data_IF_879718673756
#
_entry.id   IF_879718673756
#
_cell.length_a   1.000
_cell.length_b   1.000
_cell.length_c   1.000
_cell.angle_alpha   90.00
_cell.angle_beta   90.00
_cell.angle_gamma   90.00
#
_symmetry.space_group_name_H-M   'P 1'
#
loop_
_entity.id
_entity.type
_entity.pdbx_description
1 polymer ?
#
# COMPACT_ATOMS: atom_id res chain seq x y z
N UNK A 1 -23.59 32.40 51.81
CA UNK A 1 -22.35 31.20 51.65
C UNK A 1 -23.52 29.93 50.93
N UNK A 2 -22.97 30.00 49.62
CA UNK A 2 -22.04 29.16 48.84
C UNK A 2 -21.62 29.35 47.67
N UNK A 3 -20.55 29.50 46.84
CA UNK A 3 -19.55 29.82 45.70
C UNK A 3 -19.95 28.69 44.87
N UNK A 4 -21.10 28.39 44.20
CA UNK A 4 -20.49 27.22 43.16
C UNK A 4 -19.05 27.56 42.27
N UNK A 5 -18.64 26.27 42.05
CA UNK A 5 -16.96 26.13 41.70
C UNK A 5 -16.89 25.37 40.45
N UNK A 6 -16.54 26.15 39.46
CA UNK A 6 -16.42 25.58 38.18
C UNK A 6 -15.36 24.42 38.35
N UNK A 7 -16.16 23.25 37.61
CA UNK A 7 -14.74 22.84 37.13
C UNK A 7 -15.52 22.21 35.68
N UNK A 8 -14.91 22.75 34.79
CA UNK A 8 -14.87 22.45 33.26
C UNK A 8 -13.55 21.37 33.75
N UNK A 9 -13.77 20.03 32.82
CA UNK A 9 -12.91 19.16 32.87
C UNK A 9 -12.42 19.25 31.28
N UNK A 10 -10.95 19.76 31.07
CA UNK A 10 -10.88 20.22 29.40
C UNK A 10 -10.16 18.87 28.91
N UNK A 11 -10.53 17.80 28.59
CA UNK A 11 -10.27 16.45 28.06
C UNK A 11 -9.24 17.03 26.64
N UNK A 12 -7.90 17.48 26.77
CA UNK A 12 -6.65 17.77 25.94
C UNK A 12 -6.64 15.98 25.07
N UNK A 13 -7.33 16.27 23.68
CA UNK A 13 -7.44 14.80 23.05
C UNK A 13 -5.82 15.51 21.81
N UNK A 14 -4.89 14.11 22.71
CA UNK A 14 -3.86 13.98 21.54
C UNK A 14 -4.03 13.70 20.13
N UNK A 15 -4.28 14.75 19.15
CA UNK A 15 -4.60 14.32 17.92
C UNK A 15 -3.02 13.46 17.14
N UNK A 16 -3.12 12.94 17.80
CA UNK A 16 -1.64 11.65 16.55
C UNK A 16 -1.78 12.03 15.51
N UNK A 17 -1.18 12.76 14.66
CA UNK A 17 -1.31 12.36 13.16
C UNK A 17 -0.93 11.57 12.54
N UNK A 18 -1.59 10.69 12.08
CA UNK A 18 -1.12 9.48 11.06
C UNK A 18 0.11 9.65 10.45
N UNK A 19 0.78 9.20 10.90
CA UNK A 19 2.71 9.57 9.90
C UNK A 19 2.08 8.53 9.13
N UNK A 20 1.83 8.78 7.35
CA UNK A 20 2.34 8.00 6.36
C UNK A 20 3.22 7.08 6.62
N UNK A 21 3.49 6.15 6.33
CA UNK A 21 4.67 5.59 5.75
C UNK A 21 6.04 5.87 4.35
N UNK A 22 6.55 6.40 4.91
CA UNK A 22 7.21 6.37 3.59
C UNK A 22 8.21 5.54 3.86
N UNK A 23 8.25 5.11 2.51
CA UNK A 23 9.05 3.71 2.36
C UNK A 23 10.38 4.05 1.17
N UNK A 24 11.25 3.48 1.19
CA UNK A 24 12.36 3.99 0.19
C UNK A 24 11.48 4.06 -1.54
N UNK A 25 12.37 4.74 -2.42
CA UNK A 25 11.61 5.02 -3.87
C UNK A 25 11.54 3.58 -4.42
N UNK A 26 12.87 2.88 -4.56
CA UNK A 26 12.56 1.32 -4.72
C UNK A 26 11.34 0.62 -4.36
N UNK A 27 10.73 0.59 -3.08
CA UNK A 27 9.92 -0.20 -2.63
C UNK A 27 8.59 0.71 -2.77
N UNK A 28 8.55 1.70 -2.48
CA UNK A 28 7.20 2.39 -3.55
C UNK A 28 6.74 1.98 -5.08
N UNK A 29 7.67 1.76 -6.08
CA UNK A 29 8.15 1.39 -6.93
C UNK A 29 7.17 -0.07 -7.20
N UNK A 30 7.80 -0.86 -6.00
CA UNK A 30 7.75 -2.18 -6.12
C UNK A 30 6.14 -2.24 -5.71
N UNK A 31 5.65 -1.43 -5.13
CA UNK A 31 4.06 -1.40 -4.12
C UNK A 31 3.18 -0.64 -5.86
N UNK A 32 3.29 0.25 -6.23
CA UNK A 32 2.52 0.50 -7.68
C UNK A 32 2.41 -0.53 -8.70
N UNK A 33 4.11 -1.26 -8.93
CA UNK A 33 3.44 -2.74 -9.79
C UNK A 33 2.84 -3.81 -9.60
N UNK A 34 2.83 -3.56 -7.71
CA UNK A 34 2.18 -4.82 -7.44
C UNK A 34 0.50 -4.59 -7.53
N UNK A 35 0.56 -3.19 -7.17
CA UNK A 35 -1.14 -2.67 -7.55
C UNK A 35 -1.71 -3.06 -9.42
N UNK A 36 -0.67 -2.43 -9.74
CA UNK A 36 -0.95 -3.00 -11.24
C UNK A 36 -1.44 -4.67 -11.44
N UNK A 37 -0.70 -5.68 -11.21
CA UNK A 37 -0.58 -6.70 -10.87
C UNK A 37 -1.63 -7.30 -10.25
N UNK A 38 -2.49 -6.34 -9.62
CA UNK A 38 -3.87 -6.92 -8.39
C UNK A 38 -4.64 -6.61 -9.86
N UNK A 39 -4.11 -5.67 -10.54
CA UNK A 39 -5.84 -5.10 -11.64
C UNK A 39 -5.84 -5.64 -12.49
N UNK A 40 -4.82 -6.34 -13.16
CA UNK A 40 -5.10 -7.47 -14.45
C UNK A 40 -5.59 -8.92 -13.56
N UNK A 41 -5.25 -9.02 -12.66
CA UNK A 41 -5.52 -10.13 -12.12
C UNK A 41 -7.18 -9.93 -11.98
N UNK A 42 -7.41 -8.88 -11.67
CA UNK A 42 -9.13 -8.32 -11.94
C UNK A 42 -9.78 -8.68 -12.58
N UNK A 43 -9.10 -8.39 -13.75
CA UNK A 43 -9.85 -7.98 -14.79
C UNK A 43 -10.08 -9.64 -15.98
N UNK A 44 -8.82 -10.38 -15.73
CA UNK A 44 -8.59 -11.58 -15.76
C UNK A 44 -9.84 -12.29 -15.22
N UNK A 45 -9.73 -12.49 -13.35
CA UNK A 45 -10.96 -12.95 -13.21
C UNK A 45 -12.73 -12.52 -13.73
N UNK A 46 -12.60 -11.21 -13.55
CA UNK A 46 -13.85 -11.04 -14.21
C UNK A 46 -14.15 -11.54 -15.46
N UNK A 47 -13.57 -11.43 -16.28
CA UNK A 47 -13.56 -12.69 -17.76
C UNK A 47 -14.46 -14.01 -17.41
N UNK A 48 -14.07 -14.35 -16.30
CA UNK A 48 -14.37 -16.09 -16.33
C UNK A 48 -15.47 -15.54 -14.70
N UNK A 49 -15.59 -14.87 -13.64
CA UNK A 49 -16.26 -15.34 -12.85
C UNK A 49 -17.40 -13.65 -12.83
N UNK A 50 -17.36 -13.04 -13.71
CA UNK A 50 -18.11 -12.11 -14.38
C UNK A 50 -17.83 -10.54 -13.07
N UNK A 51 -18.63 -9.61 -14.10
CA UNK A 51 -18.35 -8.41 -13.51
C UNK A 51 -18.69 -8.49 -11.96
N UNK A 52 -19.00 -8.92 -11.23
CA UNK A 52 -19.20 -8.74 -9.62
C UNK A 52 -18.39 -9.50 -8.99
N UNK A 53 -17.46 -10.21 -9.76
CA UNK A 53 -16.71 -10.71 -8.77
C UNK A 53 -15.30 -9.35 -8.08
N UNK A 54 -15.44 -9.82 -6.93
CA UNK A 54 -14.85 -8.03 -5.87
C UNK A 54 -13.53 -8.84 -5.52
N UNK A 55 -12.92 -10.06 -5.70
CA UNK A 55 -11.54 -10.93 -5.07
C UNK A 55 -10.70 -10.22 -5.01
N UNK A 56 -10.04 -9.30 -6.39
CA UNK A 56 -8.83 -8.69 -6.00
C UNK A 56 -8.50 -7.14 -6.06
N UNK A 57 -10.26 -6.77 -5.91
CA UNK A 57 -10.50 -5.47 -5.38
C UNK A 57 -10.19 -5.31 -3.97
N UNK A 58 -10.74 -6.37 -3.37
CA UNK A 58 -10.93 -6.53 -1.71
C UNK A 58 -9.34 -6.72 -1.12
N UNK A 59 -8.55 -7.54 -1.88
CA UNK A 59 -6.93 -7.56 -1.66
C UNK A 59 -5.98 -6.45 -1.85
N UNK A 60 -6.88 -5.19 -3.24
CA UNK A 60 -6.24 -3.62 -3.11
C UNK A 60 -6.45 -3.19 -2.13
N UNK A 61 -7.78 -3.15 -1.93
CA UNK A 61 -8.44 -2.23 -0.31
C UNK A 61 -7.63 -2.70 0.70
N UNK A 62 -7.34 -3.77 1.16
CA UNK A 62 -6.16 -4.07 1.95
C UNK A 62 -4.69 -3.85 2.10
N UNK A 63 -4.30 -4.01 0.50
CA UNK A 63 -2.82 -3.12 0.20
C UNK A 63 -2.59 -1.98 0.84
N UNK A 64 -3.86 -0.98 0.18
CA UNK A 64 -4.20 0.14 1.02
C UNK A 64 -3.89 0.42 2.51
N UNK A 65 -4.85 -0.66 3.23
CA UNK A 65 -5.25 -0.20 4.43
C UNK A 65 -3.85 -0.73 5.09
N UNK A 66 -2.83 -1.84 4.67
CA UNK A 66 -1.69 -2.07 5.63
C UNK A 66 -0.60 -0.94 5.35
N UNK A 67 -0.51 -0.45 4.42
CA UNK A 67 0.55 0.52 3.98
C UNK A 67 0.71 1.84 4.52
N UNK A 68 -0.55 2.00 4.74
CA UNK A 68 -1.47 3.74 5.00
C UNK A 68 -0.41 4.89 4.53
N UNK A 69 -0.74 4.79 3.21
CA UNK A 69 0.11 5.70 2.40
C UNK A 69 -0.68 7.01 2.61
N UNK A 70 0.44 8.06 2.09
CA UNK A 70 -0.53 9.72 2.26
C UNK A 70 -1.24 9.39 1.27
N UNK A 71 -2.42 10.53 0.89
CA UNK A 71 -2.95 10.90 -0.09
C UNK A 71 -2.56 11.03 -1.35
N UNK A 72 -1.51 11.30 -2.05
CA UNK A 72 -0.49 11.06 -3.51
C UNK A 72 -0.47 9.55 -3.67
N UNK A 73 0.39 8.76 -2.60
CA UNK A 73 0.95 7.50 -3.01
C UNK A 73 -0.29 6.62 -3.12
N UNK A 74 -1.52 7.22 -2.36
CA UNK A 74 -2.87 6.26 -1.85
C UNK A 74 -3.38 6.34 -4.13
N UNK A 75 -3.55 7.75 -4.34
CA UNK A 75 -3.76 7.59 -5.42
C UNK A 75 -3.26 6.63 -6.81
N UNK A 76 -2.28 6.92 -6.38
CA UNK A 76 -1.24 6.28 -7.57
C UNK A 76 -1.44 4.90 -7.51
N UNK A 77 -1.92 4.13 -6.35
CA UNK A 77 -1.95 3.18 -6.22
C UNK A 77 -3.48 2.53 -6.68
N UNK A 78 -4.45 3.13 -6.35
CA UNK A 78 -5.84 3.07 -7.39
C UNK A 78 -5.31 3.11 -8.81
N UNK A 79 -4.74 4.43 -9.21
CA UNK A 79 -4.49 4.36 -10.90
C UNK A 79 -3.72 3.39 -11.19
N UNK A 80 -2.76 2.79 -10.80
CA UNK A 80 -1.88 1.33 -11.26
C UNK A 80 -2.52 0.59 -10.98
N UNK A 81 -3.44 0.08 -10.11
CA UNK A 81 -4.89 -1.02 -10.15
C UNK A 81 -5.65 -0.64 -11.17
N UNK A 82 -6.38 0.25 -11.55
CA UNK A 82 -7.00 0.56 -12.65
C UNK A 82 -6.49 0.23 -13.87
N UNK A 83 -5.48 1.00 -14.00
CA UNK A 83 -4.41 0.88 -15.40
C UNK A 83 -4.29 -0.87 -15.93
N UNK A 84 -3.63 -1.44 -14.67
CA UNK A 84 -3.66 -2.98 -15.27
C UNK A 84 -5.29 -3.91 -15.54
N UNK A 85 -6.24 -3.38 -15.02
CA UNK A 85 -7.52 -4.06 -15.10
C UNK A 85 -7.65 -3.20 -15.94
N UNK A 86 -7.58 -2.48 -16.81
CA UNK A 86 -7.89 -1.86 -18.39
C UNK A 86 -7.39 -2.38 -19.35
N UNK A 87 -5.81 -2.68 -18.78
CA UNK A 87 -4.87 -3.17 -20.14
C UNK A 87 -5.54 -4.80 -20.10
N UNK A 88 -5.71 -5.81 -19.37
CA UNK A 88 -6.09 -7.10 -19.18
C UNK A 88 -7.50 -6.95 -19.97
N UNK A 89 -8.17 -6.24 -19.45
CA UNK A 89 -9.76 -6.55 -19.75
C UNK A 89 -9.90 -6.24 -21.78
N UNK A 90 -9.28 -5.22 -22.13
CA UNK A 90 -9.27 -5.42 -23.93
C UNK A 90 -8.48 -6.14 -24.31
N UNK A 91 -7.33 -6.47 -23.48
CA UNK A 91 -6.79 -7.91 -24.44
C UNK A 91 -7.49 -9.27 -24.05
N UNK A 92 -8.18 -9.60 -23.17
CA UNK A 92 -8.80 -10.90 -22.33
C UNK A 92 -10.71 -10.22 -22.61
N UNK A 93 -11.36 -10.60 -23.58
CA UNK A 93 -13.04 -9.93 -23.26
C UNK A 93 -13.75 -11.02 -22.68
N UNK A 94 -13.52 -12.19 -22.68
CA UNK A 94 -13.83 -13.57 -22.99
C UNK A 94 -13.00 -14.69 -21.70
N UNK A 95 -13.45 -15.41 -21.08
CA UNK A 95 -13.04 -16.75 -19.99
C UNK A 95 -12.15 -17.66 -21.31
N UNK A 96 -11.10 -17.67 -21.40
CA UNK A 96 -10.24 -18.88 -22.65
C UNK A 96 -8.97 -19.53 -21.66
N UNK A 97 -8.33 -20.13 -22.40
CA UNK A 97 -7.35 -20.72 -21.88
C UNK A 97 -5.88 -19.62 -22.44
N UNK A 98 -6.39 -18.77 -22.67
CA UNK A 98 -5.20 -17.53 -22.83
C UNK A 98 -5.49 -16.62 -21.92
N UNK A 99 -6.59 -16.43 -21.48
CA UNK A 99 -7.28 -15.75 -20.19
C UNK A 99 -6.07 -16.50 -19.26
N UNK A 100 -6.54 -17.67 -18.68
CA UNK A 100 -6.32 -18.77 -18.05
C UNK A 100 -4.78 -18.44 -17.58
N UNK A 101 -4.20 -19.10 -18.65
CA UNK A 101 -2.87 -18.64 -18.54
C UNK A 101 -2.04 -17.17 -18.29
N UNK A 102 -2.72 -16.25 -18.59
CA UNK A 102 -2.41 -14.70 -18.34
C UNK A 102 -2.85 -14.92 -16.97
N UNK A 103 -3.39 -15.09 -16.14
CA UNK A 103 -4.04 -15.11 -15.04
C UNK A 103 -3.16 -15.47 -14.16
N UNK A 104 -2.40 -16.83 -14.27
CA UNK A 104 -1.22 -17.23 -13.81
C UNK A 104 -0.36 -16.74 -13.83
N UNK A 105 0.07 -15.70 -14.71
CA UNK A 105 1.48 -15.35 -15.04
C UNK A 105 0.86 -14.10 -14.31
N UNK A 106 -0.30 -13.49 -14.58
CA UNK A 106 -0.17 -11.80 -13.23
C UNK A 106 0.24 -12.19 -11.93
N UNK A 107 -0.59 -13.43 -11.35
CA UNK A 107 -0.30 -14.23 -10.30
C UNK A 107 0.93 -14.05 -9.53
N UNK A 108 1.85 -15.56 -10.77
CA UNK A 108 3.15 -15.08 -10.35
C UNK A 108 4.06 -14.22 -10.06
N UNK A 109 3.66 -13.19 -10.99
CA UNK A 109 4.56 -11.56 -11.09
C UNK A 109 3.90 -10.87 -9.87
N UNK A 110 2.74 -10.88 -9.28
CA UNK A 110 2.69 -10.38 -8.31
C UNK A 110 2.80 -10.92 -6.58
N UNK A 111 2.98 -12.41 -6.65
CA UNK A 111 3.41 -12.95 -5.56
C UNK A 111 5.17 -12.67 -5.49
N UNK A 112 5.83 -12.61 -6.78
CA UNK A 112 7.47 -12.21 -6.50
C UNK A 112 7.44 -10.77 -6.08
N UNK A 113 6.77 -9.75 -6.27
CA UNK A 113 6.68 -8.44 -6.11
C UNK A 113 6.31 -8.13 -4.74
N UNK A 114 5.05 -8.82 -3.75
CA UNK A 114 5.08 -9.31 -2.32
C UNK A 114 5.95 -9.86 -1.91
N UNK A 115 6.91 -11.15 -2.19
CA UNK A 115 8.10 -11.84 -1.72
C UNK A 115 8.74 -10.81 -1.22
N UNK A 116 9.22 -10.15 -2.69
CA UNK A 116 10.57 -8.91 -2.51
C UNK A 116 10.26 -7.56 -1.46
N UNK A 117 9.38 -6.94 -1.23
CA UNK A 117 8.28 -6.46 -0.44
C UNK A 117 8.94 -6.70 1.16
N UNK A 118 8.12 -8.03 1.42
CA UNK A 118 8.65 -8.73 2.47
C UNK A 118 10.05 -8.86 3.06
N UNK A 119 10.98 -9.47 2.24
CA UNK A 119 12.27 -9.32 2.28
C UNK A 119 12.80 -8.09 2.64
N UNK A 120 12.84 -6.86 1.82
CA UNK A 120 13.16 -5.43 2.31
C UNK A 120 12.26 -5.11 3.85
N UNK A 121 11.29 -5.12 4.26
CA UNK A 121 11.41 -5.20 5.54
C UNK A 121 11.84 -6.04 6.53
N UNK A 122 12.00 -7.38 6.07
CA UNK A 122 12.99 -7.78 7.14
C UNK A 122 14.13 -6.95 7.45
N UNK A 123 14.84 -6.74 6.46
CA UNK A 123 16.15 -5.88 6.28
C UNK A 123 16.51 -4.89 6.97
N UNK A 124 15.05 -4.21 6.87
CA UNK A 124 15.55 -2.79 7.79
C UNK A 124 15.21 -2.86 8.92
N UNK A 125 14.51 -4.06 9.49
CA UNK A 125 14.48 -4.89 10.81
C UNK A 125 15.96 -5.01 11.43
N UNK A 126 16.69 -5.72 10.45
CA UNK A 126 17.92 -6.23 11.29
C UNK A 126 18.96 -5.37 11.54
N UNK A 127 18.85 -3.95 10.99
CA UNK A 127 20.26 -3.08 10.78
C UNK A 127 20.06 -2.36 11.88
N UNK A 128 21.04 -2.40 12.92
CA UNK A 128 21.27 -1.77 14.22
C UNK A 128 21.26 -0.16 13.85
N UNK A 129 20.36 0.53 14.59
CA UNK A 129 20.41 2.25 14.55
C UNK A 129 21.79 2.97 14.18
N UNK A 130 21.38 3.48 13.31
CA UNK A 130 23.06 4.21 13.06
C UNK A 130 23.67 4.82 14.06
N UNK A 131 24.39 5.14 14.34
CA UNK A 131 25.69 5.68 16.10
C UNK A 131 24.81 7.00 15.23
N UNK A 132 24.43 7.81 16.03
CA UNK A 132 24.06 9.10 16.80
C UNK A 132 25.29 9.68 16.41
N UNK A 133 25.49 10.33 14.83
CA UNK A 133 26.60 12.07 14.85
C UNK A 133 26.07 12.79 15.43
N UNK A 134 25.61 13.17 16.58
CA UNK A 134 25.85 14.34 17.23
C UNK A 134 27.40 14.81 16.70
N UNK A 135 26.82 15.72 15.95
CA UNK A 135 27.75 17.22 15.11
C UNK A 135 27.27 18.35 16.25
N UNK A 136 28.38 17.89 17.82
CA UNK A 136 27.85 19.23 18.86
C UNK A 136 29.01 20.20 18.50
N UNK A 137 28.13 21.30 17.67
CA UNK A 137 28.52 22.22 17.58
C UNK A 137 28.20 22.83 18.81
N UNK A 138 28.73 23.31 19.46
CA UNK A 138 29.31 24.35 20.85
C UNK A 138 30.81 24.39 20.97
N UNK A 139 31.04 26.18 20.53
CA UNK A 139 31.69 26.90 21.58
C UNK A 139 32.88 26.83 22.66
N UNK A 140 33.53 26.53 22.36
CA UNK A 140 34.38 27.32 23.35
C UNK A 140 35.70 28.52 23.16
N UNK A 141 35.40 29.37 23.57
CA UNK A 141 36.31 30.92 23.80
C UNK A 141 37.64 31.16 23.38
#
# INVERSE_FOLDING_TARGET
MFRSLLSGILVAALVGGAMAQDRPADQRQRLLELAYALGESHALRQACEGEGDQYWRARMMRLVQVERPGPTPETQLRERFNAGFVAKRGQYPACDEASHNAEAQAARRGQALALKLSQSTIQVRREPPAPDSVAEGETAR
#
